data_IF_885626641181
#
_entry.id   IF_885626641181
#
_cell.length_a   1.000
_cell.length_b   1.000
_cell.length_c   1.000
_cell.angle_alpha   90.00
_cell.angle_beta   90.00
_cell.angle_gamma   90.00
#
_symmetry.space_group_name_H-M   'P 1'
#
loop_
_entity.id
_entity.type
_entity.pdbx_description
1 polymer ?
#
# COMPACT_ATOMS: atom_id res chain seq x y z
N UNK A 1 47.08 -10.54 13.13
CA UNK A 1 46.13 -9.50 13.90
C UNK A 1 45.03 -9.08 12.76
N UNK A 2 44.93 -8.82 11.55
CA UNK A 2 44.36 -8.61 10.27
C UNK A 2 43.12 -9.43 10.06
N UNK A 3 43.09 -10.65 10.39
CA UNK A 3 42.09 -11.78 10.09
C UNK A 3 40.73 -11.33 10.47
N UNK A 4 40.74 -11.58 11.74
CA UNK A 4 39.68 -11.59 12.71
C UNK A 4 38.65 -10.12 12.10
N UNK A 5 39.20 -8.91 12.17
CA UNK A 5 38.44 -7.91 11.38
C UNK A 5 38.61 -8.34 10.02
N UNK A 6 38.62 -9.11 8.95
CA UNK A 6 38.06 -9.03 7.96
C UNK A 6 37.21 -10.22 8.08
N UNK A 7 37.33 -10.91 8.81
CA UNK A 7 35.57 -11.77 9.17
C UNK A 7 34.85 -11.14 9.63
N UNK A 8 34.85 -9.96 10.52
CA UNK A 8 33.72 -9.23 11.44
C UNK A 8 33.20 -8.77 10.43
N UNK A 9 34.39 -7.92 9.15
CA UNK A 9 33.48 -7.21 8.01
C UNK A 9 32.97 -8.09 7.18
N UNK A 10 33.44 -9.45 7.06
CA UNK A 10 32.11 -10.07 5.73
C UNK A 10 31.24 -10.14 6.36
N UNK A 11 30.99 -10.78 7.83
CA UNK A 11 29.60 -10.72 8.87
C UNK A 11 29.21 -9.87 8.36
N UNK A 12 29.37 -8.64 8.62
CA UNK A 12 29.11 -7.26 8.63
C UNK A 12 28.38 -7.26 7.35
N UNK A 13 28.73 -6.94 6.30
CA UNK A 13 28.34 -6.98 4.86
C UNK A 13 27.48 -7.84 4.26
N UNK A 14 27.76 -8.99 4.44
CA UNK A 14 26.58 -10.52 4.76
C UNK A 14 25.08 -9.99 5.54
N UNK A 15 25.06 -9.83 6.77
CA UNK A 15 23.93 -9.33 7.18
C UNK A 15 22.95 -7.99 7.10
N UNK A 16 24.00 -6.96 6.11
CA UNK A 16 23.72 -6.00 5.71
C UNK A 16 23.00 -6.22 4.86
N UNK A 17 23.30 -6.85 3.50
CA UNK A 17 23.52 -7.49 2.36
C UNK A 17 21.40 -8.40 2.64
N UNK A 18 21.75 -9.26 3.64
CA UNK A 18 20.72 -10.11 3.72
C UNK A 18 19.48 -9.12 3.88
N UNK A 19 19.79 -8.25 5.03
CA UNK A 19 18.67 -7.12 5.32
C UNK A 19 17.91 -6.10 4.12
N UNK A 20 18.94 -5.98 3.30
CA UNK A 20 18.57 -5.22 2.11
C UNK A 20 17.74 -6.21 1.51
N UNK A 21 18.31 -7.45 1.20
CA UNK A 21 17.25 -8.51 0.26
C UNK A 21 15.73 -8.78 0.79
N UNK A 22 15.96 -8.61 2.23
CA UNK A 22 14.56 -8.47 3.11
C UNK A 22 13.31 -7.56 2.88
N UNK A 23 14.16 -6.39 2.71
CA UNK A 23 13.82 -5.19 3.27
C UNK A 23 13.14 -4.88 1.37
N UNK A 24 13.93 -5.99 0.16
CA UNK A 24 13.34 -6.07 -1.12
C UNK A 24 12.13 -6.50 -1.52
N UNK A 25 11.52 -7.29 -0.09
CA UNK A 25 9.96 -8.10 -0.24
C UNK A 25 8.99 -6.18 -0.16
N UNK A 26 8.75 -6.06 -1.12
CA UNK A 26 7.74 -4.76 -1.57
C UNK A 26 6.63 -5.68 0.05
N UNK A 27 5.74 -5.05 0.72
CA UNK A 27 5.01 -4.95 1.35
C UNK A 27 3.34 -4.94 0.58
N UNK A 28 3.48 -4.50 -0.40
CA UNK A 28 2.85 -4.15 -1.67
C UNK A 28 3.39 -4.38 -2.85
N UNK A 29 3.41 -5.74 -3.79
CA UNK A 29 3.98 -5.99 -4.49
C UNK A 29 3.43 -5.37 -6.01
N UNK A 30 2.28 -5.74 -5.81
CA UNK A 30 0.92 -4.99 -6.71
C UNK A 30 0.93 -3.53 -6.88
N UNK A 31 1.50 -2.54 -5.79
CA UNK A 31 1.72 -1.29 -5.40
C UNK A 31 2.88 -1.09 -6.76
N UNK A 32 3.45 -1.85 -6.85
CA UNK A 32 4.86 -1.71 -7.94
C UNK A 32 4.56 -2.23 -9.49
N UNK A 33 3.98 -3.47 -9.36
CA UNK A 33 3.88 -4.07 -10.55
C UNK A 33 2.42 -3.80 -11.21
N UNK A 34 1.87 -1.97 -11.29
CA UNK A 34 0.62 -1.83 -11.79
C UNK A 34 0.41 -2.17 -12.83
N UNK A 35 -0.98 -2.74 -13.29
CA UNK A 35 -1.22 -3.43 -14.47
C UNK A 35 -1.35 -2.30 -15.45
N UNK A 36 -0.74 -1.91 -16.62
CA UNK A 36 -0.61 -0.98 -17.98
C UNK A 36 -1.96 -0.27 -18.09
N UNK A 37 -2.31 0.53 -17.60
CA UNK A 37 -3.41 1.59 -17.84
C UNK A 37 -4.32 1.62 -16.28
N UNK A 38 -3.85 1.32 -14.88
CA UNK A 38 -4.53 1.64 -14.16
C UNK A 38 -3.26 2.72 -13.69
N UNK A 39 -2.46 3.20 -13.93
CA UNK A 39 -1.63 4.13 -13.29
C UNK A 39 -2.08 5.67 -12.80
N UNK A 40 -3.29 5.89 -13.47
CA UNK A 40 -4.34 7.63 -12.88
C UNK A 40 -4.76 6.85 -11.87
N UNK A 41 -5.34 5.66 -11.66
CA UNK A 41 -5.97 5.58 -10.52
C UNK A 41 -5.27 5.20 -8.88
N UNK A 42 -4.29 4.98 -9.11
CA UNK A 42 -3.04 4.75 -7.96
C UNK A 42 -2.59 5.83 -7.86
N UNK A 43 -3.15 7.32 -8.42
CA UNK A 43 -1.93 8.19 -7.95
C UNK A 43 -2.75 8.82 -6.57
N UNK A 44 -2.34 9.35 -5.96
CA UNK A 44 -1.90 9.74 -4.14
C UNK A 44 -3.47 10.62 -4.08
N UNK A 45 -4.87 10.43 -4.34
CA UNK A 45 -5.89 11.47 -4.77
C UNK A 45 -5.80 11.72 -2.69
N UNK A 46 -5.78 10.87 -2.40
CA UNK A 46 -6.46 11.13 -0.70
C UNK A 46 -5.12 11.57 0.22
N UNK A 47 -4.09 11.99 -0.22
CA UNK A 47 -2.38 12.43 0.11
C UNK A 47 -2.47 14.12 -0.63
N UNK A 48 -3.57 14.78 -1.73
CA UNK A 48 -3.03 15.63 -2.07
C UNK A 48 -3.15 16.96 -1.08
N UNK A 49 -4.56 16.99 -0.33
CA UNK A 49 -4.81 17.87 1.00
C UNK A 49 -4.98 17.60 1.99
N UNK A 50 -4.88 18.05 3.16
CA UNK A 50 -5.49 17.80 4.45
C UNK A 50 -7.50 17.92 4.41
N UNK A 51 -8.22 18.01 3.04
CA UNK A 51 -9.17 17.81 2.83
C UNK A 51 -9.88 16.23 2.79
N UNK A 52 -8.59 15.65 1.52
CA UNK A 52 -8.51 14.31 0.98
C UNK A 52 -8.44 13.73 1.78
N UNK A 53 -7.80 13.75 3.07
CA UNK A 53 -6.99 13.28 4.03
C UNK A 53 -7.96 12.89 4.94
N UNK A 54 -8.36 14.26 5.59
CA UNK A 54 -9.94 13.88 6.47
C UNK A 54 -10.79 13.48 5.79
N UNK A 55 -11.67 13.40 4.37
CA UNK A 55 -12.47 12.37 3.65
C UNK A 55 -11.91 11.30 3.98
N UNK A 56 -10.98 10.78 3.63
CA UNK A 56 -10.10 9.30 3.86
C UNK A 56 -10.99 8.80 5.09
N UNK A 57 -10.25 9.43 5.95
CA UNK A 57 -10.30 9.00 7.59
C UNK A 57 -12.33 9.14 7.85
N UNK A 58 -13.21 9.82 7.23
CA UNK A 58 -14.40 9.86 7.52
C UNK A 58 -15.01 8.42 6.60
N UNK A 59 -14.24 7.78 5.67
CA UNK A 59 -14.70 6.94 4.84
C UNK A 59 -14.38 5.75 5.85
N UNK A 60 -13.28 5.94 6.50
CA UNK A 60 -13.33 4.74 7.45
C UNK A 60 -13.64 4.64 8.54
N UNK A 61 -13.83 5.78 9.24
CA UNK A 61 -14.80 5.60 10.20
C UNK A 61 -16.40 5.51 10.17
N UNK A 62 -16.99 5.34 9.12
CA UNK A 62 -17.99 5.15 8.26
C UNK A 62 -18.52 4.11 8.28
N UNK A 63 -17.17 2.95 8.86
CA UNK A 63 -17.64 1.98 9.09
C UNK A 63 -17.40 0.51 7.52
N UNK A 64 -16.53 1.66 6.46
CA UNK A 64 -16.18 1.00 5.43
C UNK A 64 -15.65 -0.50 5.44
N UNK A 65 -16.35 -1.39 4.64
CA UNK A 65 -15.91 -2.81 4.65
C UNK A 65 -14.73 -3.32 3.24
N UNK A 66 -14.05 -4.38 3.57
CA UNK A 66 -13.66 -4.65 2.35
C UNK A 66 -13.77 -6.18 2.74
N UNK A 67 -14.75 -6.85 1.64
CA UNK A 67 -14.88 -8.12 1.52
C UNK A 67 -13.68 -9.13 0.85
N UNK A 68 -13.20 -9.81 2.14
CA UNK A 68 -12.21 -10.72 1.49
C UNK A 68 -12.58 -11.48 0.36
N UNK A 69 -13.49 -12.18 0.28
CA UNK A 69 -14.41 -13.01 -0.53
C UNK A 69 -14.63 -12.53 -2.01
N UNK A 70 -15.79 -11.83 -1.88
CA UNK A 70 -16.01 -10.94 -3.09
C UNK A 70 -15.45 -9.79 -3.91
N UNK A 71 -14.03 -9.60 -3.19
CA UNK A 71 -13.42 -8.42 -3.70
C UNK A 71 -14.16 -7.01 -4.19
N UNK A 72 -15.14 -6.87 -2.93
CA UNK A 72 -15.91 -6.00 -3.28
C UNK A 72 -15.88 -4.71 -1.88
N UNK A 73 -15.35 -3.50 -1.86
CA UNK A 73 -15.38 -2.61 -1.48
C UNK A 73 -17.01 -1.90 -0.56
N UNK A 74 -17.84 -1.59 0.58
CA UNK A 74 -18.22 -1.57 0.73
C UNK A 74 -18.53 -0.26 1.85
N UNK A 75 -19.28 0.69 1.47
CA UNK A 75 -19.52 1.80 2.54
C UNK A 75 -20.88 2.08 2.53
N UNK A 76 -21.15 1.98 4.00
CA UNK A 76 -22.56 2.13 4.75
C UNK A 76 -23.30 3.00 4.47
N UNK A 77 -22.39 3.91 4.24
CA UNK A 77 -22.57 5.74 4.37
C UNK A 77 -23.31 5.74 2.93
N UNK A 78 -24.34 5.81 2.02
CA UNK A 78 -25.26 6.48 1.19
C UNK A 78 -24.29 8.16 0.31
N UNK A 79 -24.01 9.11 1.32
CA UNK A 79 -24.04 9.68 0.79
C UNK A 79 -22.15 9.87 0.62
N UNK A 80 -21.19 9.47 1.16
CA UNK A 80 -20.24 9.32 0.90
C UNK A 80 -20.24 7.89 -0.25
N UNK A 81 -21.08 6.51 -0.17
CA UNK A 81 -20.71 5.79 -1.47
C UNK A 81 -20.97 6.83 -2.62
N UNK A 82 -21.83 7.72 -2.93
CA UNK A 82 -22.09 8.57 -4.00
C UNK A 82 -20.82 9.79 -4.61
N UNK A 83 -19.73 9.38 -3.54
CA UNK A 83 -18.82 9.73 -4.15
C UNK A 83 -17.77 9.83 -5.27
N UNK A 84 -17.74 10.38 -6.41
CA UNK A 84 -16.43 9.31 -7.24
C UNK A 84 -14.70 9.69 -6.61
N UNK A 85 -15.10 9.86 -5.49
CA UNK A 85 -13.60 9.59 -4.96
C UNK A 85 -13.59 7.81 -4.87
N UNK A 86 -14.68 7.42 -4.56
CA UNK A 86 -15.00 6.37 -3.52
C UNK A 86 -14.62 5.17 -4.85
N UNK A 87 -15.38 5.55 -5.98
CA UNK A 87 -14.90 4.84 -7.14
C UNK A 87 -13.22 4.55 -7.61
N UNK A 88 -12.44 5.40 -7.18
CA UNK A 88 -10.97 5.13 -7.37
C UNK A 88 -10.15 4.61 -5.81
N UNK A 89 -11.03 4.75 -4.45
CA UNK A 89 -10.66 4.03 -3.28
C UNK A 89 -10.87 2.55 -3.83
N UNK A 90 -11.76 1.89 -4.32
CA UNK A 90 -11.98 1.13 -4.52
C UNK A 90 -11.35 0.20 -5.47
N UNK A 91 -10.73 0.89 -6.41
CA UNK A 91 -9.58 0.40 -7.53
C UNK A 91 -8.18 0.29 -6.64
N UNK A 92 -8.02 1.01 -5.77
CA UNK A 92 -6.61 0.90 -4.69
C UNK A 92 -6.95 -0.57 -3.47
N UNK A 93 -8.33 -0.42 -3.21
CA UNK A 93 -8.34 -1.68 -2.45
C UNK A 93 -8.35 -3.36 -3.12
N UNK A 94 -8.83 -3.27 -4.45
CA UNK A 94 -8.58 -4.36 -5.32
C UNK A 94 -7.33 -4.21 -6.09
N UNK A 95 -6.50 -3.90 -6.60
CA UNK A 95 -5.44 -3.50 -7.25
C UNK A 95 -4.20 -3.85 -6.97
N UNK A 96 -4.07 -2.99 -5.52
CA UNK A 96 -3.13 -2.36 -4.60
C UNK A 96 -2.69 -2.78 -3.24
N UNK A 97 -3.84 -3.45 -2.77
CA UNK A 97 -3.57 -4.23 -1.08
C UNK A 97 -3.58 -5.63 -1.85
N UNK A 98 -2.72 -6.54 -1.32
CA UNK A 98 -2.69 -7.81 -0.98
C UNK A 98 -3.72 -8.68 -0.62
N UNK A 99 -3.88 -9.70 -1.24
CA UNK A 99 -5.35 -10.39 -0.91
C UNK A 99 -4.38 -11.65 0.42
#
# INVERSE_FOLDING_TARGET
MTQWWALLTVVYLSIYLAATQHHRKALYPSAYRIKRGTYSLINPMFQRSVEDVNLLFEILLAGMQIDSEEHTMLIPDEELASLRCVEKLEVICEDVLPK
#
